data_IF_531158996870
#
_entry.id   IF_531158996870
#
_cell.length_a   1.000
_cell.length_b   1.000
_cell.length_c   1.000
_cell.angle_alpha   90.00
_cell.angle_beta   90.00
_cell.angle_gamma   90.00
#
_symmetry.space_group_name_H-M   'P 1'
#
loop_
_entity.id
_entity.type
_entity.pdbx_description
1 polymer ?
#
# COMPACT_ATOMS: atom_id res chain seq x y z
N UNK A 1 -39.17 32.25 20.34
CA UNK A 1 -39.08 31.50 19.59
C UNK A 1 -38.12 30.29 19.61
N UNK A 2 -38.37 29.16 18.59
CA UNK A 2 -37.94 27.59 19.29
C UNK A 2 -36.86 27.33 18.11
N UNK A 3 -35.57 27.28 18.79
CA UNK A 3 -34.54 27.25 17.44
C UNK A 3 -34.30 25.92 16.83
N UNK A 4 -34.95 25.54 16.02
CA UNK A 4 -34.73 24.11 15.60
C UNK A 4 -33.24 23.80 15.06
N UNK A 5 -32.37 23.29 15.99
CA UNK A 5 -31.01 23.11 15.49
C UNK A 5 -31.29 21.56 14.38
N UNK A 6 -30.59 21.71 13.10
CA UNK A 6 -30.91 20.55 12.73
C UNK A 6 -30.18 19.42 13.01
N UNK A 7 -30.82 17.95 13.40
CA UNK A 7 -30.52 16.54 13.72
C UNK A 7 -29.36 16.37 12.74
N UNK A 8 -27.64 15.89 13.43
CA UNK A 8 -26.73 15.25 12.62
C UNK A 8 -27.71 14.09 12.09
N UNK A 9 -27.06 13.83 10.59
CA UNK A 9 -28.04 12.34 9.98
C UNK A 9 -26.76 11.92 10.55
N UNK A 10 -26.95 10.17 11.11
CA UNK A 10 -26.26 9.48 10.84
C UNK A 10 -25.55 8.97 9.74
N UNK A 11 -24.46 9.41 9.85
CA UNK A 11 -23.49 9.39 8.99
C UNK A 11 -22.81 7.85 8.64
N UNK A 12 -22.85 7.18 7.54
CA UNK A 12 -22.41 5.88 7.30
C UNK A 12 -21.27 5.52 7.39
N UNK A 13 -20.66 4.57 7.98
CA UNK A 13 -19.28 4.42 8.29
C UNK A 13 -18.62 4.02 7.41
N UNK A 14 -17.69 4.81 6.70
CA UNK A 14 -16.97 4.83 5.43
C UNK A 14 -16.04 3.12 5.90
N UNK A 15 -16.43 2.84 4.84
CA UNK A 15 -15.28 1.29 4.52
C UNK A 15 -14.34 1.16 3.25
N UNK A 16 -13.19 0.68 3.41
CA UNK A 16 -12.01 1.00 2.38
C UNK A 16 -12.54 0.49 1.19
N UNK A 17 -13.57 -0.37 0.43
CA UNK A 17 -14.06 0.17 -0.73
C UNK A 17 -14.82 0.99 -1.12
N UNK A 18 -15.34 1.32 -0.46
CA UNK A 18 -16.28 3.10 -0.42
C UNK A 18 -15.37 4.34 -0.83
N UNK A 19 -13.92 4.29 -0.32
CA UNK A 19 -12.94 5.15 -0.51
C UNK A 19 -12.68 5.47 -1.74
N UNK A 20 -12.39 6.66 -2.50
CA UNK A 20 -12.05 7.02 -3.97
C UNK A 20 -10.65 6.23 -3.97
N UNK A 21 -10.33 5.70 -5.30
CA UNK A 21 -9.33 5.06 -5.70
C UNK A 21 -7.61 5.19 -5.28
N UNK A 22 -7.68 6.56 -5.38
CA UNK A 22 -6.61 7.74 -4.90
C UNK A 22 -5.98 6.62 -3.13
N UNK A 23 -7.11 6.99 -2.59
CA UNK A 23 -6.78 6.63 -1.15
C UNK A 23 -6.71 5.58 -0.73
N UNK A 24 -7.37 4.43 -1.58
CA UNK A 24 -7.21 2.83 -1.56
C UNK A 24 -5.63 2.34 -1.82
N UNK A 25 -5.26 3.00 -2.93
CA UNK A 25 -4.15 2.91 -3.46
C UNK A 25 -2.75 3.27 -2.44
N UNK A 26 -3.11 4.63 -1.80
CA UNK A 26 -2.35 4.99 -0.86
C UNK A 26 -2.39 4.22 0.22
N UNK A 27 -3.59 4.20 0.94
CA UNK A 27 -3.08 2.92 2.00
C UNK A 27 -2.99 1.85 1.74
N UNK A 28 -2.92 0.84 0.62
CA UNK A 28 -2.55 -0.09 -0.13
C UNK A 28 -0.41 -0.18 -0.35
N UNK A 29 -0.75 1.09 -0.92
CA UNK A 29 1.09 1.25 -0.15
C UNK A 29 1.60 1.19 0.73
N UNK A 30 0.94 1.87 1.85
CA UNK A 30 1.16 2.12 2.93
C UNK A 30 1.19 0.78 3.63
N UNK A 31 0.22 -0.24 3.79
CA UNK A 31 0.13 -1.47 4.17
C UNK A 31 1.30 -1.98 4.31
N UNK A 32 2.13 -1.95 2.84
CA UNK A 32 3.32 -3.11 3.39
C UNK A 32 3.95 -2.05 3.74
N UNK A 33 4.10 -0.94 4.00
CA UNK A 33 5.25 -0.03 4.86
C UNK A 33 5.52 -0.17 6.26
N UNK A 34 4.32 -1.05 7.07
CA UNK A 34 4.27 -0.91 8.45
C UNK A 34 4.64 -2.39 9.01
N UNK A 35 5.16 -3.03 9.23
CA UNK A 35 6.19 -1.95 10.60
C UNK A 35 8.34 -1.85 10.29
N UNK A 36 8.90 -1.12 9.44
CA UNK A 36 10.08 -0.77 9.45
C UNK A 36 10.47 0.49 8.71
N UNK A 37 9.70 1.07 8.76
CA UNK A 37 10.08 2.82 7.92
C UNK A 37 10.53 4.29 9.47
N UNK A 38 10.81 3.52 10.35
CA UNK A 38 12.05 4.52 11.17
C UNK A 38 13.40 4.22 10.02
N UNK A 39 13.87 3.37 9.92
CA UNK A 39 15.41 2.68 9.67
C UNK A 39 15.53 2.41 8.08
N UNK A 40 15.02 2.58 7.30
CA UNK A 40 14.78 2.51 5.45
C UNK A 40 15.92 3.61 5.63
N UNK A 41 15.56 4.99 5.75
CA UNK A 41 16.48 6.08 4.90
C UNK A 41 17.92 5.94 5.72
N UNK A 42 18.17 5.43 6.78
CA UNK A 42 19.39 5.10 7.39
C UNK A 42 20.03 3.36 7.29
N UNK A 43 19.51 2.58 6.70
CA UNK A 43 19.49 1.02 6.64
C UNK A 43 19.81 1.02 4.90
N UNK A 44 19.63 1.69 4.18
CA UNK A 44 20.11 1.49 2.95
C UNK A 44 21.67 1.74 2.65
N UNK A 45 22.99 1.88 3.31
CA UNK A 45 24.14 1.90 3.53
C UNK A 45 24.73 0.48 4.03
N UNK A 46 23.84 -0.42 4.53
CA UNK A 46 23.91 -1.40 5.37
C UNK A 46 23.76 -3.26 5.01
N UNK A 47 22.83 -3.48 4.18
CA UNK A 47 22.18 -5.06 4.12
C UNK A 47 21.49 -5.27 3.27
N UNK A 48 20.34 -4.66 1.98
CA UNK A 48 20.56 -4.93 0.86
C UNK A 48 21.10 -6.05 0.16
N UNK A 49 20.96 -7.64 -0.23
CA UNK A 49 21.72 -8.09 -1.46
C UNK A 49 20.34 -8.37 -2.50
N UNK A 50 21.14 -8.85 -3.64
CA UNK A 50 20.18 -9.40 -4.61
C UNK A 50 19.07 -10.13 -4.51
N UNK A 51 19.54 -11.13 -3.42
CA UNK A 51 18.94 -12.10 -2.70
C UNK A 51 17.75 -11.75 -2.14
N UNK A 52 18.29 -10.64 -1.20
CA UNK A 52 16.92 -10.20 -0.38
C UNK A 52 15.78 -9.18 -1.06
N UNK A 53 16.00 -8.44 -2.57
CA UNK A 53 15.60 -7.87 -2.83
C UNK A 53 14.31 -8.83 -3.96
N UNK A 54 14.83 -9.95 -4.31
CA UNK A 54 14.20 -11.37 -5.04
C UNK A 54 13.57 -11.34 -4.35
N UNK A 55 13.93 -11.95 -2.77
CA UNK A 55 13.21 -12.66 -1.97
C UNK A 55 11.78 -11.55 -1.71
N UNK A 56 11.97 -10.25 -1.43
CA UNK A 56 10.63 -9.31 -1.09
C UNK A 56 10.07 -9.35 -2.40
N UNK A 57 10.22 -8.99 -3.45
CA UNK A 57 9.70 -9.33 -5.12
C UNK A 57 8.36 -10.43 -4.86
N UNK A 58 8.82 -11.29 -4.72
CA UNK A 58 8.17 -12.67 -4.60
C UNK A 58 7.09 -12.57 -3.56
N UNK A 59 7.28 -12.04 -2.54
CA UNK A 59 6.50 -12.06 -0.82
C UNK A 59 5.12 -10.65 -1.89
N UNK A 60 5.59 -9.39 -2.12
CA UNK A 60 4.86 -8.67 -2.79
C UNK A 60 4.22 -9.03 -4.10
N UNK A 61 4.66 -9.68 -5.00
CA UNK A 61 3.54 -10.65 -5.58
C UNK A 61 2.40 -11.49 -5.21
N UNK A 62 2.88 -12.14 -4.33
CA UNK A 62 2.29 -13.28 -3.92
C UNK A 62 0.74 -12.85 -2.97
N UNK A 63 1.30 -11.38 -2.13
CA UNK A 63 -0.10 -10.76 -1.48
C UNK A 63 -0.45 -9.87 -2.47
N UNK A 64 0.13 -9.42 -3.70
CA UNK A 64 -0.82 -8.87 -4.78
C UNK A 64 -1.86 -9.85 -5.37
N UNK A 65 -1.28 -10.82 -5.70
CA UNK A 65 -2.75 -12.47 -6.10
C UNK A 65 -3.34 -12.47 -5.40
N UNK A 66 -3.17 -12.92 -4.21
CA UNK A 66 -4.54 -12.43 -2.99
C UNK A 66 -5.19 -11.53 -2.79
N UNK A 67 -5.17 -10.93 -2.99
CA UNK A 67 -5.46 -9.21 -2.59
C UNK A 67 -6.51 -9.34 -3.93
N UNK A 68 -6.02 -9.40 -5.04
CA UNK A 68 -7.06 -9.38 -6.08
C UNK A 68 -7.98 -10.75 -6.42
N UNK A 69 -7.41 -11.90 -5.68
CA UNK A 69 -8.18 -13.26 -5.35
C UNK A 69 -9.95 -12.77 -4.12
N UNK A 70 -9.57 -12.12 -3.31
CA UNK A 70 -10.40 -11.73 -2.66
C UNK A 70 -11.38 -10.89 -3.06
N UNK A 71 -10.95 -10.10 -3.38
CA UNK A 71 -12.18 -9.18 -4.46
C UNK A 71 -11.88 -8.60 -5.49
N UNK A 72 -12.36 -8.71 -6.79
CA UNK A 72 -11.98 -7.93 -8.19
C UNK A 72 -12.06 -6.35 -8.12
N UNK A 73 -12.54 -5.45 -7.38
CA UNK A 73 -12.83 -4.27 -7.10
C UNK A 73 -11.65 -3.59 -6.69
N UNK A 74 -10.67 -4.17 -6.20
CA UNK A 74 -9.29 -4.01 -5.65
C UNK A 74 -8.43 -3.87 -6.88
N UNK A 75 -8.53 -5.38 -7.94
CA UNK A 75 -7.70 -5.34 -8.97
C UNK A 75 -6.75 -4.29 -9.74
N UNK A 76 -7.78 -3.14 -10.07
CA UNK A 76 -7.03 -2.28 -10.44
C UNK A 76 -5.93 -1.35 -9.61
N UNK A 77 -6.68 -1.62 -8.65
CA UNK A 77 -5.64 -0.62 -7.33
C UNK A 77 -4.33 -2.02 -7.00
N UNK A 78 -4.58 -2.98 -7.21
CA UNK A 78 -3.54 -4.03 -6.92
C UNK A 78 -2.10 -3.67 -8.38
N UNK A 79 -3.07 -3.65 -9.13
CA UNK A 79 -2.08 -3.63 -10.52
C UNK A 79 -1.43 -2.47 -10.38
N UNK A 80 -1.50 -1.29 -9.88
CA UNK A 80 -0.94 0.20 -9.74
C UNK A 80 0.21 -0.45 -8.41
N UNK A 81 -0.40 -0.77 -7.57
CA UNK A 81 0.56 -0.95 -6.37
C UNK A 81 1.68 -2.22 -6.65
N UNK A 82 1.60 -2.95 -7.21
CA UNK A 82 2.60 -3.75 -7.80
C UNK A 82 3.32 -3.35 -8.23
N UNK A 83 3.01 -2.38 -9.35
CA UNK A 83 3.90 -1.57 -10.78
C UNK A 83 4.81 -0.55 -9.93
N UNK A 84 3.90 0.19 -8.48
CA UNK A 84 5.20 1.32 -7.92
C UNK A 84 6.33 0.00 -6.83
N UNK A 85 5.99 -1.15 -6.13
CA UNK A 85 6.56 -1.60 -4.90
C UNK A 85 7.65 -2.07 -6.28
N UNK A 86 7.78 -2.44 -7.33
CA UNK A 86 8.87 -3.38 -8.19
C UNK A 86 9.69 -1.68 -8.40
N UNK A 87 9.21 -0.58 -8.96
CA UNK A 87 9.94 0.64 -9.29
C UNK A 87 11.06 0.66 -7.47
N UNK A 88 10.26 0.86 -6.95
CA UNK A 88 11.27 0.90 -5.73
C UNK A 88 12.57 0.08 -5.19
N UNK A 89 11.95 -1.83 -5.52
CA UNK A 89 12.58 -2.55 -5.84
C UNK A 89 14.02 -2.27 -6.69
N UNK A 90 13.77 -1.85 -7.79
CA UNK A 90 14.64 -1.70 -8.73
C UNK A 90 16.22 -0.49 -8.72
N UNK A 91 15.02 0.82 -8.19
CA UNK A 91 15.84 1.90 -7.54
C UNK A 91 16.74 1.35 -6.22
N UNK A 92 16.44 0.33 -5.39
CA UNK A 92 17.42 -0.53 -4.44
C UNK A 92 18.37 -0.89 -4.98
N UNK A 93 17.94 -1.65 -5.92
CA UNK A 93 18.77 -2.62 -6.86
C UNK A 93 19.92 -1.89 -7.51
N UNK A 94 19.68 -0.66 -8.54
CA UNK A 94 20.27 -0.39 -8.93
C UNK A 94 21.04 0.85 -7.93
N UNK A 95 21.17 0.98 -6.99
CA UNK A 95 21.95 1.96 -5.85
C UNK A 95 23.21 0.99 -5.43
N UNK A 96 22.66 -0.23 -5.16
CA UNK A 96 23.65 -1.63 -4.65
C UNK A 96 24.78 -2.02 -5.65
N UNK A 97 24.70 -1.52 -6.51
CA UNK A 97 25.74 -2.22 -7.70
C UNK A 97 26.40 -0.70 -8.43
#
# INVERSE_FOLDING_TARGET
MPSSTPKPSKAIPASFLTLPRELRQRILLHVYELPNRFNYRLHHAVTYTDTSIRFERGRMTHWVRMLMKVNSFVADDMEFVERQWNRELDDARAFLG
#
